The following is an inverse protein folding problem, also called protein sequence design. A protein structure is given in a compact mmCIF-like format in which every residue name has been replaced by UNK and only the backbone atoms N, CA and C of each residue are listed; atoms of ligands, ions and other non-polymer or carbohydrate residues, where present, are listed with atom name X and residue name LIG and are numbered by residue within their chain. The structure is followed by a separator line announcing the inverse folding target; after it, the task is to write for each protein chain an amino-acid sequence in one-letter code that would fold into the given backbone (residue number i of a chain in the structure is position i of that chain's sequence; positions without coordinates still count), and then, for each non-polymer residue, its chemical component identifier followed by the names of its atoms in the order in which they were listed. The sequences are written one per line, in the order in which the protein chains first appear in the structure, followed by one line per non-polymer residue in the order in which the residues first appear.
data_IF_426860703162
#
_entry.id   IF_426860703162
#
_cell.length_a   1.000
_cell.length_b   1.000
_cell.length_c   1.000
_cell.angle_alpha   90.00
_cell.angle_beta   90.00
_cell.angle_gamma   90.00
#
_symmetry.space_group_name_H-M   'P 1'
#
loop_
_entity.id
_entity.type
_entity.pdbx_description
1 polymer ?
#
# COMPACT_ATOMS: atom_id res chain seq x y z
N UNK A 1 -63.80 -1.39 53.35
CA UNK A 1 -62.98 0.00 53.25
C UNK A 1 -61.05 -0.49 53.02
N UNK A 2 -60.99 -1.76 53.40
CA UNK A 2 -59.63 -1.85 53.04
C UNK A 2 -58.93 -2.08 51.63
N UNK A 3 -59.75 -1.75 50.59
CA UNK A 3 -59.02 -1.48 49.54
C UNK A 3 -59.23 -0.36 48.57
N UNK A 4 -59.74 0.65 49.35
CA UNK A 4 -59.24 1.61 48.15
C UNK A 4 -57.75 2.66 48.81
N UNK A 5 -57.47 2.00 49.99
CA UNK A 5 -55.48 2.15 50.02
C UNK A 5 -54.83 1.89 49.87
N UNK A 6 -54.81 0.55 49.00
CA UNK A 6 -53.94 -0.30 47.88
C UNK A 6 -54.18 0.19 47.08
N UNK A 7 -55.31 0.67 46.42
CA UNK A 7 -54.99 1.08 44.80
C UNK A 7 -54.60 2.26 44.77
N UNK A 8 -54.88 3.29 46.08
CA UNK A 8 -54.10 4.55 45.54
C UNK A 8 -52.46 4.67 46.01
N UNK A 9 -51.69 3.31 47.06
CA UNK A 9 -50.66 3.47 47.23
C UNK A 9 -49.86 2.73 46.43
N UNK A 10 -50.62 1.84 45.31
CA UNK A 10 -49.91 1.23 43.91
C UNK A 10 -49.90 2.07 42.42
N UNK A 11 -50.80 3.60 43.00
CA UNK A 11 -51.05 3.95 41.78
C UNK A 11 -49.68 5.35 42.18
N UNK A 12 -49.89 5.86 43.03
CA UNK A 12 -48.36 6.28 43.40
C UNK A 12 -47.17 5.87 43.30
N UNK A 13 -46.87 4.95 43.43
CA UNK A 13 -45.74 4.13 43.02
C UNK A 13 -45.12 3.58 41.92
N UNK A 14 -46.64 3.61 41.34
CA UNK A 14 -46.11 3.18 39.51
C UNK A 14 -45.81 5.03 39.39
N UNK A 15 -46.39 5.88 39.36
CA UNK A 15 -46.21 7.50 38.97
C UNK A 15 -44.42 7.83 39.24
N UNK A 16 -44.36 7.38 40.35
CA UNK A 16 -43.12 7.62 40.66
C UNK A 16 -41.74 7.14 40.13
N UNK A 17 -42.32 5.39 39.59
CA UNK A 17 -41.11 4.80 39.12
C UNK A 17 -41.36 5.25 37.76
N UNK A 18 -42.11 5.75 37.26
CA UNK A 18 -42.24 6.43 35.71
C UNK A 18 -41.87 7.43 35.88
N UNK A 19 -42.18 8.17 36.98
CA UNK A 19 -41.11 9.53 36.87
C UNK A 19 -39.64 9.41 37.05
N UNK A 20 -39.05 8.41 37.59
CA UNK A 20 -37.98 8.25 38.11
C UNK A 20 -37.12 7.62 36.19
N UNK A 21 -37.85 6.86 35.57
CA UNK A 21 -37.78 5.97 34.73
C UNK A 21 -37.74 6.96 33.60
N UNK A 22 -38.77 8.51 33.51
CA UNK A 22 -38.26 9.19 32.38
C UNK A 22 -36.98 9.95 32.99
N UNK A 23 -36.82 10.13 33.86
CA UNK A 23 -35.56 10.92 34.47
C UNK A 23 -34.39 10.50 34.11
N UNK A 24 -34.18 9.45 33.96
CA UNK A 24 -33.29 8.61 33.44
C UNK A 24 -33.46 8.41 31.86
N UNK A 25 -34.26 8.47 31.06
CA UNK A 25 -34.11 8.50 29.91
C UNK A 25 -33.97 10.10 29.52
N UNK A 26 -34.35 11.00 29.93
CA UNK A 26 -34.24 12.24 29.74
C UNK A 26 -32.59 12.52 30.24
N UNK A 27 -31.80 12.07 30.85
CA UNK A 27 -30.67 12.23 31.19
C UNK A 27 -29.38 11.74 30.21
N UNK A 28 -30.02 10.62 30.09
CA UNK A 28 -29.42 8.80 28.72
C UNK A 28 -29.37 10.17 27.31
N UNK A 29 -30.73 10.49 27.32
CA UNK A 29 -30.99 11.64 25.75
C UNK A 29 -29.64 13.12 25.92
N UNK A 30 -29.65 13.63 27.23
CA UNK A 30 -29.21 14.74 27.26
C UNK A 30 -27.28 14.48 27.24
N UNK A 31 -27.04 13.09 27.96
CA UNK A 31 -26.03 12.30 27.49
C UNK A 31 -25.24 12.24 25.99
N UNK A 32 -26.60 11.45 25.26
CA UNK A 32 -26.27 11.13 24.17
C UNK A 32 -25.43 12.34 23.05
N UNK A 33 -26.68 13.57 23.22
CA UNK A 33 -26.78 14.49 22.55
C UNK A 33 -25.71 15.58 22.58
N UNK A 34 -25.03 15.69 24.02
CA UNK A 34 -23.85 15.98 24.55
C UNK A 34 -22.47 15.53 23.48
N UNK A 35 -22.72 13.99 23.86
CA UNK A 35 -21.77 13.13 23.08
C UNK A 35 -21.63 13.32 21.76
N UNK A 36 -22.74 13.57 20.74
CA UNK A 36 -22.67 13.70 19.51
C UNK A 36 -22.40 15.00 19.18
N UNK A 37 -22.74 16.21 19.65
CA UNK A 37 -22.34 17.22 19.65
C UNK A 37 -20.69 17.52 19.72
N UNK A 38 -20.14 17.26 20.60
CA UNK A 38 -18.51 16.95 20.96
C UNK A 38 -18.32 16.61 20.27
N UNK A 39 -18.36 15.08 19.54
CA UNK A 39 -17.94 14.44 18.74
C UNK A 39 -17.70 15.25 17.31
N UNK A 40 -18.94 15.73 16.99
CA UNK A 40 -19.37 16.39 15.54
C UNK A 40 -18.54 17.86 15.52
N UNK A 41 -17.94 18.25 16.92
CA UNK A 41 -17.63 19.18 16.76
C UNK A 41 -15.74 19.36 16.73
N UNK A 42 -15.46 17.84 17.64
CA UNK A 42 -14.05 17.48 16.95
C UNK A 42 -13.24 17.03 16.11
N UNK A 43 -14.59 15.94 14.98
CA UNK A 43 -14.36 15.33 13.71
C UNK A 43 -13.91 16.52 13.09
N UNK A 44 -14.25 17.53 12.53
CA UNK A 44 -13.61 18.53 11.50
C UNK A 44 -12.45 19.15 12.60
N UNK A 45 -12.08 19.22 13.51
CA UNK A 45 -10.78 19.32 14.25
C UNK A 45 -9.58 18.55 13.94
N UNK A 46 -10.25 17.41 14.02
CA UNK A 46 -9.12 16.19 13.56
C UNK A 46 -8.91 15.37 11.98
N UNK A 47 -10.15 16.39 11.39
CA UNK A 47 -9.65 16.10 9.67
C UNK A 47 -9.18 17.50 9.00
N UNK A 48 -9.02 18.26 9.71
CA UNK A 48 -8.41 19.31 9.25
C UNK A 48 -6.86 20.16 9.45
N UNK A 49 -6.76 18.54 10.19
CA UNK A 49 -4.64 18.58 9.74
C UNK A 49 -5.06 18.04 8.48
N UNK A 50 -4.21 19.13 7.27
CA UNK A 50 -4.28 18.69 6.21
C UNK A 50 -2.89 17.21 6.04
N UNK A 51 -3.77 16.19 6.18
CA UNK A 51 -2.97 15.49 6.35
C UNK A 51 -2.37 14.41 4.55
N UNK A 52 -1.47 16.47 4.46
CA UNK A 52 -0.72 15.37 3.10
C UNK A 52 0.66 15.54 3.36
N UNK A 53 1.41 14.50 3.20
CA UNK A 53 2.84 14.33 3.20
C UNK A 53 3.60 14.98 2.34
N UNK A 54 3.20 15.72 1.18
CA UNK A 54 4.04 16.04 0.21
C UNK A 54 5.05 18.04 0.41
N UNK A 55 4.98 18.03 1.49
CA UNK A 55 5.21 19.10 2.06
C UNK A 55 4.99 20.70 1.05
N UNK A 56 4.15 20.79 0.09
CA UNK A 56 3.21 21.81 -0.26
C UNK A 56 1.62 22.22 -0.60
N UNK A 57 1.82 23.66 0.01
CA UNK A 57 0.70 24.21 -0.07
C UNK A 57 0.20 23.90 -2.00
N UNK A 58 -1.86 23.50 -1.73
CA UNK A 58 -1.98 23.88 -2.49
C UNK A 58 -2.26 24.92 -2.83
N UNK A 59 -2.21 25.12 -4.03
CA UNK A 59 -2.11 27.16 -4.67
C UNK A 59 -2.64 26.34 -6.27
N UNK A 60 -3.27 27.23 -6.96
CA UNK A 60 -4.08 27.12 -7.93
C UNK A 60 -3.73 28.97 -8.91
N UNK A 61 -2.73 29.24 -9.42
CA UNK A 61 -2.36 30.58 -10.10
C UNK A 61 -4.10 30.78 -11.00
N UNK A 62 -4.42 32.13 -9.97
CA UNK A 62 -5.49 33.07 -10.48
C UNK A 62 -5.29 34.24 -10.91
N UNK A 63 -6.47 35.00 -11.26
CA UNK A 63 -6.02 36.11 -12.03
C UNK A 63 -4.99 36.67 -11.17
N UNK A 64 -5.34 37.01 -9.88
CA UNK A 64 -4.17 37.45 -8.97
C UNK A 64 -2.86 36.90 -8.98
N UNK A 65 -2.57 35.82 -9.30
CA UNK A 65 -0.76 35.44 -9.57
C UNK A 65 -0.44 36.33 -10.60
N UNK A 66 -1.07 37.16 -11.73
CA UNK A 66 -0.53 37.87 -12.84
C UNK A 66 -1.06 39.57 -12.46
N UNK A 67 0.15 39.88 -12.62
CA UNK A 67 0.02 41.17 -13.34
C UNK A 67 0.14 41.65 -15.35
N UNK A 68 -0.79 42.43 -15.23
CA UNK A 68 -0.95 43.08 -16.69
C UNK A 68 0.00 43.94 -17.09
N UNK A 69 1.14 43.96 -18.02
CA UNK A 69 2.17 44.40 -18.30
C UNK A 69 2.47 45.24 -19.33
N UNK A 70 2.06 46.60 -19.65
CA UNK A 70 2.11 47.17 -20.89
C UNK A 70 3.70 46.84 -21.73
N UNK A 71 3.64 45.97 -22.86
CA UNK A 71 4.74 45.70 -23.74
C UNK A 71 4.82 46.39 -25.44
N UNK A 72 4.13 47.24 -25.32
CA UNK A 72 3.91 48.18 -26.75
C UNK A 72 4.91 48.81 -26.58
N UNK A 73 5.58 49.17 -25.45
CA UNK A 73 6.52 50.56 -25.38
C UNK A 73 6.11 51.58 -26.06
N UNK A 74 5.05 52.10 -25.98
CA UNK A 74 4.19 53.23 -26.51
C UNK A 74 3.75 53.89 -25.79
N UNK A 75 4.11 54.92 -25.38
CA UNK A 75 3.01 55.85 -23.90
C UNK A 75 1.76 56.42 -24.57
N UNK A 76 0.68 55.57 -23.53
CA UNK A 76 -0.49 56.20 -24.39
C UNK A 76 -0.66 57.57 -23.85
N UNK A 77 -0.64 58.43 -24.54
CA UNK A 77 -1.12 60.03 -24.67
C UNK A 77 -0.75 60.75 -23.02
N UNK A 78 0.25 61.27 -22.89
CA UNK A 78 0.57 62.71 -22.07
C UNK A 78 -0.58 63.49 -21.48
N UNK A 79 -0.88 63.49 -20.06
CA UNK A 79 -1.55 64.45 -19.57
C UNK A 79 -1.47 65.83 -19.68
N UNK A 80 -1.01 66.10 -20.99
CA UNK A 80 -0.34 67.65 -21.18
C UNK A 80 -1.64 67.86 -22.24
N UNK A 81 -2.32 68.69 -22.06
CA UNK A 81 -4.05 68.78 -23.28
C UNK A 81 -3.61 69.83 -24.03
N UNK A 82 -2.46 69.72 -24.49
CA UNK A 82 -1.89 70.80 -26.02
C UNK A 82 -1.09 70.16 -27.11
N UNK A 83 -0.85 68.75 -26.68
CA UNK A 83 -0.10 67.69 -27.62
C UNK A 83 -1.37 66.99 -28.33
N UNK A 84 -0.81 67.12 -29.65
CA UNK A 84 -2.09 66.83 -30.79
C UNK A 84 -2.00 65.10 -30.69
N UNK A 85 -2.92 64.10 -30.48
CA UNK A 85 -2.65 62.78 -30.08
C UNK A 85 -2.55 62.06 -31.39
N UNK A 86 -0.80 62.25 -30.94
CA UNK A 86 -0.32 60.66 -31.89
C UNK A 86 -0.72 59.46 -31.29
N UNK A 87 -1.67 59.27 -30.91
CA UNK A 87 -2.29 58.17 -30.14
C UNK A 87 -2.43 56.56 -30.67
N UNK A 88 -1.13 56.00 -29.99
CA UNK A 88 -1.23 54.39 -30.57
C UNK A 88 -2.31 54.29 -29.27
N UNK A 89 -3.70 53.36 -29.88
CA UNK A 89 -4.70 53.20 -29.12
C UNK A 89 -4.15 51.79 -28.46
N UNK A 90 -4.21 51.46 -27.52
CA UNK A 90 -3.57 50.39 -26.90
C UNK A 90 -5.06 48.60 -27.12
N UNK A 91 -4.71 48.07 -27.88
CA UNK A 91 -5.13 46.70 -27.57
C UNK A 91 -4.87 45.88 -26.76
N UNK A 92 -5.42 44.52 -26.49
CA UNK A 92 -5.43 43.30 -25.73
C UNK A 92 -3.77 42.76 -26.14
N UNK A 93 -2.72 43.15 -27.54
CA UNK A 93 -1.93 43.03 -27.69
C UNK A 93 -1.09 43.52 -27.15
N UNK A 94 -1.23 44.79 -26.78
CA UNK A 94 -0.74 45.55 -26.45
C UNK A 94 -0.23 45.19 -24.44
N UNK A 95 -0.67 44.44 -23.98
CA UNK A 95 -0.41 43.76 -22.74
C UNK A 95 -0.29 42.53 -22.68
N UNK A 96 0.30 41.79 -21.71
CA UNK A 96 0.75 40.49 -21.49
C UNK A 96 0.85 40.37 -19.95
N UNK A 97 0.09 39.34 -19.85
CA UNK A 97 0.15 38.39 -18.42
C UNK A 97 1.12 38.01 -17.87
N UNK A 98 1.82 38.54 -16.87
CA UNK A 98 3.18 38.13 -16.20
C UNK A 98 2.84 37.24 -14.90
N UNK A 99 3.31 36.35 -14.53
CA UNK A 99 3.19 35.46 -12.94
C UNK A 99 3.83 36.47 -12.71
N UNK A 100 3.42 37.15 -11.20
CA UNK A 100 4.31 37.22 -10.07
C UNK A 100 4.14 36.49 -8.94
N UNK A 101 3.27 35.54 -8.66
CA UNK A 101 3.27 34.62 -7.86
C UNK A 101 4.35 33.74 -7.64
N UNK A 102 4.88 33.58 -6.86
CA UNK A 102 6.58 32.89 -6.01
C UNK A 102 5.94 31.16 -5.80
N UNK A 103 4.69 31.24 -5.83
CA UNK A 103 3.93 29.97 -5.42
C UNK A 103 4.29 28.82 -6.43
N UNK A 104 4.94 27.69 -6.06
CA UNK A 104 4.98 26.41 -7.52
C UNK A 104 3.21 26.19 -7.11
N UNK A 105 2.28 26.30 -8.32
CA UNK A 105 1.37 25.73 -8.81
C UNK A 105 1.17 24.04 -8.07
N UNK A 106 0.48 23.80 -7.52
CA UNK A 106 0.07 22.29 -6.66
C UNK A 106 -1.52 22.08 -6.24
N UNK A 107 -2.03 21.41 -7.03
CA UNK A 107 -3.02 20.31 -6.22
C UNK A 107 -3.20 19.47 -5.76
N UNK A 108 -3.46 19.10 -4.45
CA UNK A 108 -3.36 17.85 -3.98
C UNK A 108 -3.87 16.55 -4.59
N UNK A 109 -3.56 15.58 -4.88
CA UNK A 109 -3.10 14.51 -5.20
C UNK A 109 -3.55 13.09 -4.33
N UNK A 110 -4.22 12.16 -4.54
CA UNK A 110 -4.09 10.77 -3.31
C UNK A 110 -2.63 10.36 -3.34
N UNK A 111 -1.56 10.77 -4.10
CA UNK A 111 -0.17 10.53 -3.61
C UNK A 111 0.29 11.38 -2.75
N UNK A 112 -0.08 12.75 -2.49
CA UNK A 112 -0.06 13.57 -1.26
C UNK A 112 -0.20 12.82 -0.06
N UNK A 113 -1.31 12.05 -0.16
CA UNK A 113 -1.81 11.58 1.42
C UNK A 113 -1.03 10.28 1.84
N UNK A 114 0.12 9.94 0.80
CA UNK A 114 0.80 9.05 1.30
C UNK A 114 1.88 9.84 2.17
N UNK A 115 2.22 8.66 3.27
CA UNK A 115 3.48 8.80 4.34
C UNK A 115 4.73 8.50 4.23
N UNK A 116 5.49 8.84 3.75
CA UNK A 116 6.88 8.22 3.62
C UNK A 116 7.39 7.94 5.00
N UNK A 117 7.23 8.64 5.52
CA UNK A 117 7.90 7.81 6.98
C UNK A 117 7.03 6.72 7.72
N UNK A 118 6.21 5.93 7.09
CA UNK A 118 5.12 5.00 7.72
C UNK A 118 6.03 3.71 6.76
N UNK A 119 7.16 3.55 7.18
CA UNK A 119 7.85 2.48 6.57
C UNK A 119 8.53 1.61 7.75
N UNK A 120 8.92 0.07 7.16
CA UNK A 120 9.04 -0.32 8.61
C UNK A 120 10.70 -0.40 8.73
N UNK A 121 11.13 -0.31 9.75
CA UNK A 121 12.86 -0.03 9.91
C UNK A 121 13.68 -1.70 9.56
N UNK A 122 15.05 -1.33 8.37
CA UNK A 122 15.31 -2.92 8.16
C UNK A 122 15.33 -3.72 9.50
N UNK A 123 16.31 -3.51 10.63
CA UNK A 123 16.03 -3.81 11.74
C UNK A 123 14.86 -4.77 12.18
N UNK A 124 13.76 -4.76 11.42
CA UNK A 124 12.13 -5.06 12.23
C UNK A 124 12.43 -6.12 11.34
N UNK A 125 12.82 -6.43 9.98
CA UNK A 125 12.23 -7.31 8.87
C UNK A 125 12.73 -8.42 9.03
N UNK A 126 13.62 -9.12 9.80
CA UNK A 126 13.85 -10.17 10.11
C UNK A 126 13.84 -10.66 11.40
N UNK A 127 12.70 -10.15 11.80
CA UNK A 127 12.29 -10.02 13.64
C UNK A 127 11.05 -11.10 13.90
N UNK A 128 11.34 -12.26 14.52
CA UNK A 128 10.35 -13.35 14.27
C UNK A 128 10.88 -14.30 13.37
N UNK A 129 11.48 -14.58 12.27
CA UNK A 129 12.01 -15.17 11.56
C UNK A 129 12.72 -16.95 12.56
N UNK A 130 12.35 -17.89 12.04
CA UNK A 130 12.01 -18.87 12.96
C UNK A 130 13.91 -19.30 13.25
N UNK A 131 14.16 -20.27 14.10
CA UNK A 131 15.56 -21.13 14.22
C UNK A 131 15.89 -21.60 12.94
N UNK A 132 16.71 -21.46 11.72
CA UNK A 132 16.80 -22.39 10.57
C UNK A 132 17.21 -24.22 10.99
N UNK A 133 16.49 -25.09 10.80
CA UNK A 133 17.16 -26.34 11.78
C UNK A 133 18.65 -26.98 10.48
N UNK A 134 18.27 -26.69 9.56
CA UNK A 134 19.78 -27.16 8.37
C UNK A 134 18.83 -28.01 7.03
N UNK A 135 17.37 -28.11 7.26
CA UNK A 135 16.88 -28.86 6.27
C UNK A 135 16.36 -27.46 5.40
N UNK A 136 16.57 -27.07 4.08
CA UNK A 136 16.57 -26.32 3.03
C UNK A 136 14.89 -26.59 2.81
N UNK A 137 14.42 -27.17 2.73
CA UNK A 137 12.93 -27.03 2.33
C UNK A 137 11.98 -26.76 3.70
N UNK A 138 12.54 -27.74 4.92
CA UNK A 138 11.81 -27.71 6.08
C UNK A 138 11.94 -25.26 6.15
N UNK A 139 13.27 -25.58 6.25
CA UNK A 139 13.54 -24.16 6.94
C UNK A 139 13.01 -22.67 5.80
N UNK A 140 12.56 -23.33 4.74
CA UNK A 140 11.93 -21.97 3.70
C UNK A 140 10.23 -22.01 4.21
N UNK A 141 10.00 -23.41 4.24
CA UNK A 141 8.44 -23.22 4.32
C UNK A 141 8.16 -22.58 6.11
N UNK A 142 9.59 -22.80 7.10
CA UNK A 142 8.86 -22.27 8.35
C UNK A 142 8.61 -20.78 8.23
N UNK A 143 10.10 -20.50 7.09
CA UNK A 143 10.45 -18.86 6.86
C UNK A 143 9.32 -18.39 6.34
N UNK A 144 8.58 -18.62 5.36
CA UNK A 144 7.45 -18.60 4.71
C UNK A 144 6.26 -18.36 5.52
N UNK A 145 5.79 -19.38 6.45
CA UNK A 145 4.68 -19.65 7.41
C UNK A 145 4.88 -18.43 8.80
N UNK A 146 6.41 -18.38 8.83
CA UNK A 146 5.95 -16.89 10.19
C UNK A 146 5.99 -16.44 9.35
N UNK A 147 5.70 -15.39 8.01
CA UNK A 147 5.07 -14.65 7.34
C UNK A 147 3.67 -14.27 7.07
N UNK A 148 2.76 -14.94 7.26
CA UNK A 148 1.26 -15.02 7.06
C UNK A 148 0.62 -14.31 8.24
N UNK A 149 -0.12 -13.54 7.50
CA UNK A 149 -0.95 -12.25 7.59
C UNK A 149 -0.48 -10.76 7.50
N UNK A 150 0.96 -10.84 7.38
CA UNK A 150 1.80 -9.90 6.89
C UNK A 150 0.94 -8.65 5.43
N UNK A 151 0.81 -7.49 5.24
CA UNK A 151 0.38 -6.96 4.87
C UNK A 151 0.50 -5.86 3.99
N UNK A 152 0.68 -5.54 3.19
CA UNK A 152 1.39 -3.98 2.47
C UNK A 152 0.96 -2.98 3.61
N UNK A 153 1.44 -1.38 3.21
CA UNK A 153 1.19 -0.93 4.01
C UNK A 153 -0.40 -0.04 3.26
N UNK A 154 -0.93 0.46 4.42
CA UNK A 154 -2.17 1.39 3.50
C UNK A 154 -1.45 2.96 3.82
N UNK A 155 -0.38 3.19 4.64
CA UNK A 155 -0.12 4.87 5.01
C UNK A 155 0.99 5.14 4.10
N UNK A 156 1.54 4.40 3.91
CA UNK A 156 2.78 4.83 2.92
C UNK A 156 2.67 3.97 1.36
N UNK A 157 2.40 4.70 0.15
CA UNK A 157 2.31 3.95 -0.74
C UNK A 157 2.56 4.83 -2.33
N UNK A 158 2.22 4.43 -3.35
CA UNK A 158 2.71 4.72 -4.72
C UNK A 158 1.44 4.60 -5.15
N UNK A 159 0.83 5.67 -5.84
CA UNK A 159 -0.40 6.03 -6.59
C UNK A 159 -0.18 5.60 -8.52
N UNK A 160 -0.70 4.28 -8.83
CA UNK A 160 -0.29 3.81 -10.19
C UNK A 160 -0.83 4.68 -11.48
N UNK A 161 -0.39 4.47 -12.57
CA UNK A 161 -0.92 5.20 -13.40
C UNK A 161 -2.33 4.97 -13.84
N UNK A 162 -2.58 3.86 -13.55
CA UNK A 162 -4.28 3.57 -13.22
C UNK A 162 -5.24 4.00 -12.33
N UNK A 163 -4.21 4.96 -11.46
CA UNK A 163 -5.27 5.07 -9.95
C UNK A 163 -5.09 4.51 -8.83
N UNK A 164 -4.62 3.41 -9.45
CA UNK A 164 -4.51 2.29 -8.32
C UNK A 164 -3.49 2.55 -7.20
N UNK A 165 -2.85 1.91 -5.66
CA UNK A 165 -2.11 2.05 -5.34
C UNK A 165 -1.84 0.72 -4.93
N UNK A 166 -0.34 0.85 -4.57
CA UNK A 166 0.49 -0.31 -4.09
C UNK A 166 1.23 -0.02 -2.80
N UNK A 167 0.95 -0.47 -1.83
CA UNK A 167 1.44 -0.14 -0.57
C UNK A 167 2.84 -0.68 -0.56
N UNK A 168 3.41 0.33 0.30
CA UNK A 168 5.10 -0.08 0.79
C UNK A 168 4.87 -1.67 1.99
N UNK A 169 6.14 -2.53 0.90
CA UNK A 169 6.44 -3.92 1.69
C UNK A 169 7.74 -3.74 2.14
N UNK A 170 7.94 -4.52 3.29
CA UNK A 170 9.46 -5.40 3.87
C UNK A 170 10.01 -5.52 2.62
N UNK A 171 9.32 -6.47 1.49
CA UNK A 171 9.85 -7.66 0.72
C UNK A 171 10.92 -6.88 -0.47
N UNK A 172 9.85 -5.66 -0.96
CA UNK A 172 9.63 -5.39 -2.49
C UNK A 172 11.56 -4.14 -1.74
N UNK A 173 11.59 -3.58 -0.51
CA UNK A 173 12.16 -2.75 0.16
C UNK A 173 13.61 -3.46 0.20
N UNK A 174 13.17 -4.44 0.65
CA UNK A 174 14.98 -5.57 0.88
C UNK A 174 15.05 -6.17 -0.63
N UNK A 175 14.23 -6.65 -1.29
CA UNK A 175 14.79 -6.56 -2.83
C UNK A 175 15.49 -5.83 -3.56
N UNK A 176 14.61 -4.66 -3.66
CA UNK A 176 15.14 -3.33 -4.16
C UNK A 176 16.62 -2.69 -3.02
N UNK A 177 16.85 -3.13 -2.18
CA UNK A 177 18.01 -2.89 -1.37
C UNK A 177 18.12 -1.53 -0.46
N UNK A 178 16.67 -1.17 -0.10
CA UNK A 178 16.24 0.18 0.81
C UNK A 178 14.68 0.65 0.88
N UNK A 179 14.56 1.39 1.51
CA UNK A 179 13.01 1.99 1.47
C UNK A 179 12.95 3.00 0.49
N UNK A 180 13.70 3.21 -0.55
CA UNK A 180 13.81 4.31 -0.94
C UNK A 180 13.70 3.30 -2.63
N UNK A 181 13.65 2.14 -2.55
CA UNK A 181 13.33 1.43 -4.08
C UNK A 181 12.25 1.70 -4.88
N UNK A 182 12.14 1.66 -5.70
CA UNK A 182 10.69 1.37 -6.60
C UNK A 182 10.19 0.53 -6.16
N UNK A 183 10.72 -0.63 -6.31
CA UNK A 183 10.28 -1.84 -5.77
C UNK A 183 9.53 -2.13 -4.07
N UNK A 184 9.58 -1.18 -3.29
CA UNK A 184 9.21 -1.05 -2.12
C UNK A 184 7.74 -0.93 -1.85
N UNK A 185 7.07 -0.25 -3.15
CA UNK A 185 5.88 -0.23 -3.06
C UNK A 185 5.01 -0.92 -5.16
N UNK A 186 5.86 -1.45 -5.03
CA UNK A 186 5.24 -2.16 -6.37
C UNK A 186 4.58 -3.57 -6.23
N UNK A 187 5.02 -4.48 -7.35
CA UNK A 187 4.32 -6.11 -7.24
C UNK A 187 5.78 -6.97 -6.46
N UNK A 188 4.60 -7.23 -5.60
CA UNK A 188 5.57 -8.02 -4.38
C UNK A 188 5.76 -9.56 -3.91
N UNK A 189 4.89 -10.16 -4.92
CA UNK A 189 4.82 -11.61 -4.80
C UNK A 189 6.29 -12.19 -5.22
N UNK A 190 6.74 -12.20 -5.96
CA UNK A 190 8.62 -12.53 -6.27
C UNK A 190 9.81 -12.20 -5.06
N UNK A 191 9.36 -10.85 -4.53
CA UNK A 191 9.80 -10.30 -3.80
C UNK A 191 9.96 -11.15 -2.65
N UNK A 192 9.01 -11.77 -2.28
CA UNK A 192 8.30 -12.19 -0.92
C UNK A 192 8.86 -13.96 -1.03
N UNK A 193 9.37 -14.25 -2.09
CA UNK A 193 9.76 -15.54 -1.75
C UNK A 193 10.89 -15.23 -1.76
N UNK A 194 11.55 -14.57 -2.77
CA UNK A 194 13.11 -14.24 -2.93
C UNK A 194 13.40 -14.36 -0.87
N UNK A 195 12.75 -13.31 -0.59
CA UNK A 195 13.35 -12.93 0.50
C UNK A 195 12.52 -14.09 1.78
N UNK A 196 12.31 -15.09 1.42
CA UNK A 196 12.05 -16.56 2.31
C UNK A 196 13.39 -17.14 2.01
N UNK A 197 13.74 -17.07 0.97
CA UNK A 197 14.62 -18.32 -0.09
C UNK A 197 16.11 -17.36 1.14
N UNK A 198 16.26 -16.48 0.50
CA UNK A 198 17.38 -15.92 1.04
C UNK A 198 17.43 -15.87 2.68
N UNK A 199 16.33 -15.76 3.24
CA UNK A 199 16.57 -16.38 4.77
C UNK A 199 16.37 -17.50 5.59
N UNK A 200 15.74 -18.32 4.50
CA UNK A 200 16.51 -19.65 4.90
C UNK A 200 17.68 -20.36 4.68
N UNK A 201 18.74 -19.24 4.10
CA UNK A 201 20.10 -19.67 3.90
C UNK A 201 20.35 -20.04 2.50
N UNK A 202 18.96 -19.78 1.51
CA UNK A 202 19.19 -20.11 -0.09
C UNK A 202 19.19 -18.89 -0.99
N UNK A 203 20.20 -18.66 -0.77
CA UNK A 203 21.03 -16.96 -1.71
C UNK A 203 20.96 -17.38 -3.19
N UNK A 204 20.88 -16.11 -3.80
CA UNK A 204 20.98 -16.15 -5.20
C UNK A 204 21.64 -16.94 -6.14
N UNK A 205 23.06 -17.13 -5.49
CA UNK A 205 23.86 -17.81 -6.34
C UNK A 205 24.03 -19.17 -6.18
N UNK A 206 23.03 -20.07 -4.96
CA UNK A 206 22.47 -21.14 -4.87
C UNK A 206 21.37 -21.63 -5.73
N UNK A 207 20.48 -20.71 -5.63
CA UNK A 207 19.02 -20.74 -6.78
C UNK A 207 18.51 -19.42 -7.40
N UNK A 208 18.84 -18.78 -8.10
CA UNK A 208 18.74 -17.87 -8.89
C UNK A 208 16.98 -17.24 -8.87
N UNK A 209 17.24 -16.26 -8.17
CA UNK A 209 15.53 -15.80 -8.20
C UNK A 209 15.36 -14.47 -8.80
N UNK A 210 14.52 -13.45 -8.77
CA UNK A 210 14.17 -12.55 -9.89
C UNK A 210 13.16 -11.92 -8.90
N UNK A 211 12.91 -10.36 -9.44
CA UNK A 211 11.58 -10.04 -8.51
C UNK A 211 10.87 -9.99 -10.01
N UNK A 212 10.82 -9.93 -11.31
CA UNK A 212 10.40 -10.93 -12.27
C UNK A 212 9.85 -12.46 -11.99
N UNK A 213 8.86 -13.09 -12.36
CA UNK A 213 8.25 -13.77 -12.37
C UNK A 213 8.60 -14.90 -13.47
N UNK A 214 8.41 -14.33 -14.94
CA UNK A 214 9.29 -14.54 -15.99
C UNK A 214 10.54 -14.98 -16.43
N UNK A 215 11.34 -13.70 -16.02
CA UNK A 215 12.78 -13.99 -15.81
C UNK A 215 13.04 -15.36 -14.74
N UNK A 216 12.67 -14.91 -13.89
CA UNK A 216 12.78 -16.31 -12.95
C UNK A 216 12.66 -17.38 -13.32
N UNK A 217 11.63 -18.07 -14.30
CA UNK A 217 11.92 -19.36 -15.31
C UNK A 217 12.74 -19.53 -16.14
N UNK A 218 12.58 -18.37 -16.78
CA UNK A 218 14.52 -18.50 -17.40
C UNK A 218 15.42 -18.63 -17.07
N UNK A 219 16.22 -18.20 -16.10
CA UNK A 219 16.73 -18.30 -14.92
C UNK A 219 17.31 -20.10 -14.44
N UNK A 220 15.77 -20.20 -14.05
CA UNK A 220 15.98 -21.53 -13.63
C UNK A 220 16.17 -22.41 -14.43
N UNK A 221 15.33 -22.19 -15.88
CA UNK A 221 15.97 -23.23 -17.08
C UNK A 221 17.05 -23.27 -17.64
N UNK A 222 17.81 -22.22 -17.10
CA UNK A 222 19.20 -22.16 -17.61
C UNK A 222 19.96 -22.48 -16.82
N UNK A 223 19.40 -22.73 -15.42
CA UNK A 223 20.32 -23.18 -14.41
C UNK A 223 19.65 -24.63 -14.09
N UNK A 224 18.76 -25.18 -15.38
CA UNK A 224 18.70 -26.69 -15.20
C UNK A 224 17.71 -27.26 -13.49
N UNK A 225 17.09 -26.07 -13.24
CA UNK A 225 16.46 -26.14 -12.08
C UNK A 225 14.94 -26.19 -11.94
N UNK A 226 14.00 -25.89 -12.62
CA UNK A 226 13.20 -25.70 -13.56
C UNK A 226 12.67 -27.00 -13.85
N UNK A 227 10.89 -27.44 -13.45
CA UNK A 227 10.30 -28.47 -14.18
C UNK A 227 9.23 -27.89 -14.55
N UNK A 228 8.92 -28.91 -15.50
CA UNK A 228 7.60 -28.73 -16.19
C UNK A 228 6.23 -28.86 -15.30
N UNK A 229 4.96 -28.38 -15.20
CA UNK A 229 3.68 -28.62 -14.92
C UNK A 229 3.48 -29.76 -14.14
N UNK A 230 3.88 -30.86 -15.52
CA UNK A 230 3.45 -31.81 -15.20
C UNK A 230 4.43 -33.21 -13.92
N UNK A 231 5.28 -32.05 -13.61
CA UNK A 231 6.22 -32.98 -12.75
C UNK A 231 5.37 -32.91 -10.83
N UNK A 232 5.55 -33.94 -10.22
CA UNK A 232 5.10 -34.14 -9.08
C UNK A 232 5.87 -32.95 -8.18
N UNK A 233 5.26 -31.74 -7.57
CA UNK A 233 5.98 -31.41 -6.52
C UNK A 233 5.72 -31.56 -5.45
N UNK A 234 6.69 -31.36 -4.33
CA UNK A 234 7.00 -31.77 -2.93
C UNK A 234 6.92 -30.08 -2.25
N UNK A 235 6.81 -30.27 -0.41
CA UNK A 235 7.44 -29.09 -0.09
C UNK A 235 8.52 -28.71 0.00
N UNK A 236 8.69 -27.13 -0.43
CA UNK A 236 9.74 -26.89 -0.67
C UNK A 236 10.28 -25.61 -2.23
N UNK A 237 9.38 -26.47 -2.63
CA UNK A 237 9.58 -26.55 -4.42
C UNK A 237 8.65 -24.94 -4.47
N UNK A 238 9.47 -24.57 -5.29
CA UNK A 238 8.52 -23.46 -5.72
C UNK A 238 7.50 -23.31 -7.29
N UNK A 239 6.41 -23.12 -6.83
CA UNK A 239 5.68 -23.17 -8.09
C UNK A 239 5.37 -21.68 -8.41
N UNK A 240 5.62 -21.92 -9.68
CA UNK A 240 4.97 -20.87 -11.07
C UNK A 240 3.41 -20.75 -11.71
N UNK A 241 2.93 -19.65 -11.53
CA UNK A 241 1.16 -19.90 -12.09
C UNK A 241 1.16 -18.78 -12.73
N UNK A 242 0.03 -18.87 -13.59
CA UNK A 242 -0.15 -17.96 -14.13
C UNK A 242 -1.79 -17.44 -14.29
N UNK A 243 -2.56 -16.76 -14.96
CA UNK A 243 -3.90 -16.46 -14.42
C UNK A 243 -4.67 -16.61 -15.76
N UNK A 244 -4.11 -16.56 -16.98
CA UNK A 244 -5.02 -17.03 -18.23
C UNK A 244 -4.84 -18.01 -18.92
N UNK A 245 -3.95 -18.81 -18.39
CA UNK A 245 -3.63 -20.29 -18.88
C UNK A 245 -2.53 -19.81 -20.42
N UNK A 246 -2.03 -19.12 -20.55
CA UNK A 246 -0.95 -18.25 -21.33
C UNK A 246 0.73 -18.91 -20.66
N UNK A 247 0.91 -19.65 -20.54
CA UNK A 247 2.18 -20.29 -19.95
C UNK A 247 3.07 -19.17 -19.52
N UNK A 248 3.13 -18.33 -19.38
CA UNK A 248 3.67 -16.63 -18.80
C UNK A 248 3.96 -16.76 -17.24
N UNK A 249 4.24 -16.94 -16.53
CA UNK A 249 4.85 -17.02 -15.20
C UNK A 249 4.15 -15.10 -14.90
N UNK A 250 3.15 -14.84 -13.77
CA UNK A 250 3.47 -13.55 -12.97
C UNK A 250 3.06 -13.70 -11.61
N UNK A 251 2.82 -15.23 -11.17
CA UNK A 251 2.81 -15.44 -10.06
C UNK A 251 3.48 -16.51 -9.34
N UNK A 252 3.81 -16.51 -8.20
CA UNK A 252 5.21 -17.38 -7.59
C UNK A 252 4.66 -17.77 -6.05
N UNK A 253 4.93 -18.87 -5.71
CA UNK A 253 4.69 -19.23 -4.12
C UNK A 253 5.90 -20.09 -3.92
N UNK A 254 5.41 -20.55 -2.23
CA UNK A 254 6.21 -21.83 -1.82
C UNK A 254 4.99 -22.35 -1.70
N UNK A 255 5.81 -23.98 -2.31
CA UNK A 255 4.65 -25.71 -1.49
C UNK A 255 5.12 -26.17 -0.11
N UNK A 256 3.94 -25.70 0.48
CA UNK A 256 4.00 -26.12 1.96
C UNK A 256 3.91 -27.84 2.02
N UNK A 257 2.95 -27.84 1.54
CA UNK A 257 2.26 -29.49 1.50
C UNK A 257 1.80 -29.91 0.15
N UNK A 258 1.53 -31.24 -0.20
CA UNK A 258 1.32 -31.99 -1.37
C UNK A 258 0.33 -32.92 -0.63
N UNK A 259 -1.07 -33.20 -0.96
CA UNK A 259 -2.23 -34.24 -0.13
C UNK A 259 -2.61 -34.20 -1.73
N UNK A 260 -2.65 -35.62 -2.25
CA UNK A 260 -3.19 -35.98 -3.76
C UNK A 260 -2.73 -35.22 -4.47
N UNK A 261 -4.10 -34.81 -5.70
CA UNK A 261 -4.04 -33.92 -6.69
C UNK A 261 -3.43 -32.54 -5.97
N UNK A 262 -3.90 -32.06 -5.03
CA UNK A 262 -3.49 -30.69 -4.27
C UNK A 262 -2.59 -30.42 -3.64
N UNK A 263 -1.66 -29.11 -4.12
CA UNK A 263 -0.73 -28.85 -3.08
C UNK A 263 -0.96 -27.50 -2.73
N UNK A 264 -0.60 -26.98 -1.29
CA UNK A 264 -0.75 -25.97 -0.62
C UNK A 264 0.96 -24.97 -0.99
N UNK A 265 -0.04 -23.60 -0.67
CA UNK A 265 1.14 -22.93 -0.65
C UNK A 265 1.03 -21.58 0.20
N UNK A 266 2.36 -21.00 0.30
CA UNK A 266 2.02 -19.53 1.00
C UNK A 266 2.33 -18.68 0.06
N UNK A 267 1.89 -17.45 -0.39
CA UNK A 267 2.34 -16.76 -1.42
C UNK A 267 1.92 -15.22 -0.94
N UNK A 268 2.99 -14.16 -1.76
CA UNK A 268 3.41 -13.26 -1.08
C UNK A 268 1.60 -12.32 -2.21
N UNK A 269 1.77 -10.96 -2.06
CA UNK A 269 0.32 -10.44 -2.51
C UNK A 269 -0.97 -11.39 -2.77
N UNK A 270 -0.86 -11.90 -2.18
CA UNK A 270 -2.37 -12.87 -2.16
C UNK A 270 -3.36 -12.04 -1.69
N UNK A 271 -4.12 -11.12 -2.73
CA UNK A 271 -5.19 -9.38 -2.12
C UNK A 271 -4.68 -8.57 -0.69
N UNK A 272 -3.15 -8.46 -1.58
CA UNK A 272 -2.45 -7.42 -0.76
C UNK A 272 -1.76 -7.75 0.48
N UNK A 273 -1.14 -9.46 1.33
CA UNK A 273 -1.22 -9.94 1.89
C UNK A 273 -0.25 -11.14 1.56
N UNK A 274 0.42 -11.62 2.85
CA UNK A 274 0.74 -13.39 2.66
C UNK A 274 -0.25 -14.24 2.93
N UNK A 275 -0.63 -15.00 2.52
CA UNK A 275 -1.54 -15.90 2.66
C UNK A 275 -1.31 -17.12 2.12
N UNK A 276 -2.19 -18.33 2.56
CA UNK A 276 -2.22 -19.46 2.13
C UNK A 276 -3.25 -19.78 0.87
N UNK A 277 -2.67 -20.10 -0.05
CA UNK A 277 -3.19 -21.10 -1.11
C UNK A 277 -3.60 -22.40 -1.56
N UNK A 278 -4.38 -23.05 -2.96
CA UNK A 278 -3.81 -24.45 -2.41
C UNK A 278 -4.83 -24.46 -4.62
N UNK A 279 -3.52 -24.99 -5.23
CA UNK A 279 -3.68 -25.37 -6.05
C UNK A 279 -3.76 -26.42 -6.58
N UNK A 280 -4.36 -27.39 -7.69
CA UNK A 280 -4.44 -28.19 -8.20
C UNK A 280 -3.61 -28.87 -9.47
N UNK A 281 -2.67 -29.73 -9.01
CA UNK A 281 -1.35 -30.23 -9.68
C UNK A 281 -1.58 -30.19 -10.71
N UNK A 282 -1.04 -29.79 -12.29
CA UNK A 282 -1.16 -30.15 -13.31
C UNK A 282 -1.91 -29.12 -14.14
N UNK A 283 -2.86 -28.27 -12.86
CA UNK A 283 -4.05 -27.35 -13.80
C UNK A 283 -3.51 -26.39 -14.83
N UNK A 284 -4.48 -26.05 -15.33
CA UNK A 284 -3.86 -24.58 -16.49
C UNK A 284 -3.21 -23.18 -15.72
N UNK A 285 -3.66 -22.97 -14.57
CA UNK A 285 -2.55 -22.42 -13.82
C UNK A 285 -1.37 -22.12 -13.37
N UNK A 286 -0.76 -23.97 -13.53
CA UNK A 286 0.38 -24.28 -13.34
C UNK A 286 1.46 -24.60 -14.64
N UNK A 287 2.53 -23.41 -14.30
CA UNK A 287 3.48 -22.95 -15.03
C UNK A 287 4.67 -24.17 -14.95
N UNK A 288 4.89 -24.00 -13.97
CA UNK A 288 6.63 -25.04 -13.75
C UNK A 288 6.49 -24.74 -12.22
N UNK A 289 8.23 -25.98 -12.06
CA UNK A 289 8.12 -25.41 -10.72
C UNK A 289 9.77 -25.06 -10.23
N UNK A 290 9.88 -24.84 -9.62
CA UNK A 290 12.11 -24.87 -8.96
C UNK A 290 11.97 -25.62 -8.16
N UNK A 291 13.00 -26.14 -8.57
CA UNK A 291 13.38 -27.28 -7.84
C UNK A 291 14.79 -27.13 -6.75
N UNK A 292 14.93 -26.64 -5.54
CA UNK A 292 16.41 -26.62 -4.86
C UNK A 292 17.19 -27.69 -5.36
N UNK A 293 18.22 -27.78 -5.63
CA UNK A 293 19.42 -28.66 -5.49
C UNK A 293 19.73 -29.18 -4.19
N UNK A 294 19.98 -30.68 -4.05
CA UNK A 294 19.87 -31.73 -3.12
C UNK A 294 21.00 -31.34 -2.05
N UNK A 295 22.06 -31.05 -3.39
CA UNK A 295 23.43 -30.40 -2.12
C UNK A 295 23.93 -28.91 -2.27
N UNK A 296 23.15 -28.28 -2.17
CA UNK A 296 23.62 -26.83 -2.85
C UNK A 296 24.67 -26.79 -1.20
N UNK A 297 25.11 -25.71 -1.15
CA UNK A 297 25.55 -25.51 -0.05
C UNK A 297 25.03 -24.69 1.09
N UNK A 298 25.01 -24.70 1.82
CA UNK A 298 24.30 -23.58 3.24
C UNK A 298 25.07 -21.94 2.83
N UNK A 299 24.77 -21.17 3.15
CA UNK A 299 25.26 -19.93 3.26
C UNK A 299 24.40 -18.96 4.69
N UNK A 300 25.10 -17.89 5.49
CA UNK A 300 24.09 -17.50 5.69
C UNK A 300 23.44 -15.96 4.84
N UNK A 301 22.61 -15.49 5.34
CA UNK A 301 21.56 -14.48 4.78
C UNK A 301 22.37 -13.55 4.19
N UNK A 302 22.15 -13.25 3.13
CA UNK A 302 23.01 -12.16 2.44
C UNK A 302 22.26 -11.28 3.23
N UNK A 303 23.19 -9.98 3.21
CA UNK A 303 22.51 -8.56 2.99
C UNK A 303 22.38 -8.30 1.90
N UNK A 304 21.16 -8.51 1.32
CA UNK A 304 21.08 -8.37 -0.32
C UNK A 304 21.09 -6.63 -0.43
N UNK A 305 22.18 -6.12 -1.33
CA UNK A 305 22.55 -4.59 -1.49
C UNK A 305 22.18 -3.73 -2.30
N UNK A 306 21.08 -4.31 -3.28
CA UNK A 306 20.11 -3.48 -3.99
C UNK A 306 21.03 -3.44 -5.78
N UNK A 307 20.72 -4.77 -6.19
CA UNK A 307 20.62 -4.88 -7.71
C UNK A 307 20.26 -6.26 -8.49
N UNK A 308 19.67 -5.99 -9.03
CA UNK A 308 19.24 -7.36 -9.96
C UNK A 308 20.40 -8.22 -9.89
N UNK A 309 20.81 -9.49 -9.45
CA UNK A 309 21.74 -10.44 -9.67
C UNK A 309 21.85 -10.38 -11.44
#
# INVERSE_FOLDING_TARGET
MKNTLSTRVKSYIRVHIREKRWKRVVIVLACAVVFCTTYALILPALTMTDGTFCGKEAHLHTDECYETVLICGKDGASPDASAKPTGHVHTDECYEKKLICTKEEHEHSKQCNSNPDAVEAPAKWTKGLPKLTGNKAKDLVAVAESQLGYAESTACYHVNEDGSVSGYTRYGAWYGGGNDSDLACGDWNASFVAFCLNHAGITADVFPYSAECADWVDRLTESKMYRQASAAPKAGDIVFLNADGDKTAYRVGIVTDVNGDTMRTVEGDLGNRVARSSHKIGSAEVVGYGVLPADAPRRAAAAHTGGAP
#
